data_IF_954362249496
#
_entry.id   IF_954362249496
#
_cell.length_a   1.000
_cell.length_b   1.000
_cell.length_c   1.000
_cell.angle_alpha   90.00
_cell.angle_beta   90.00
_cell.angle_gamma   90.00
#
_symmetry.space_group_name_H-M   'P 1'
#
loop_
_entity.id
_entity.type
_entity.pdbx_description
1 polymer ?
#
# COMPACT_ATOMS: atom_id res chain seq x y z
N UNK A 1 9.00 13.89 -26.50
CA UNK A 1 8.85 14.65 -27.77
C UNK A 1 10.15 14.14 -28.84
N UNK A 2 9.68 15.04 -30.25
CA UNK A 2 10.43 14.53 -31.42
C UNK A 2 12.02 14.09 -31.02
N UNK A 3 12.75 15.23 -30.65
CA UNK A 3 13.94 14.78 -30.16
C UNK A 3 13.91 13.48 -28.91
N UNK A 4 13.07 13.18 -27.93
CA UNK A 4 13.14 11.96 -27.19
C UNK A 4 13.07 10.52 -28.09
N UNK A 5 12.22 10.78 -29.01
CA UNK A 5 11.59 9.74 -29.90
C UNK A 5 12.86 9.49 -30.68
N UNK A 6 13.66 9.93 -31.38
CA UNK A 6 14.67 10.20 -31.87
C UNK A 6 15.86 9.49 -31.26
N UNK A 7 16.59 10.12 -30.19
CA UNK A 7 17.30 9.81 -29.31
C UNK A 7 16.91 8.10 -28.94
N UNK A 8 15.95 7.90 -28.49
CA UNK A 8 15.38 6.16 -28.03
C UNK A 8 15.64 5.67 -29.43
N UNK A 9 15.00 5.58 -30.58
CA UNK A 9 15.69 4.87 -31.75
C UNK A 9 17.02 4.66 -31.93
N UNK A 10 17.94 6.11 -32.03
CA UNK A 10 19.12 5.84 -32.45
C UNK A 10 19.69 5.06 -31.37
N UNK A 11 19.20 4.96 -29.85
CA UNK A 11 19.93 4.61 -28.95
C UNK A 11 19.87 3.06 -28.43
N UNK A 12 18.91 2.60 -28.82
CA UNK A 12 18.44 1.10 -29.09
C UNK A 12 19.03 0.17 -30.07
N UNK A 13 20.06 0.85 -30.88
CA UNK A 13 21.05 -0.25 -31.77
C UNK A 13 21.39 0.62 -32.62
N UNK A 14 22.43 0.17 -33.95
CA UNK A 14 23.07 0.85 -34.93
C UNK A 14 21.53 2.03 -35.72
N UNK A 15 20.60 2.44 -35.67
CA UNK A 15 19.75 2.80 -36.29
C UNK A 15 19.91 4.67 -36.63
N UNK A 16 19.87 5.29 -37.41
CA UNK A 16 19.85 6.03 -37.50
C UNK A 16 18.16 6.95 -37.70
N UNK A 17 17.48 7.89 -37.23
CA UNK A 17 16.68 8.63 -37.38
C UNK A 17 16.56 9.66 -38.58
N UNK A 18 15.96 9.21 -39.70
CA UNK A 18 16.28 10.50 -40.68
C UNK A 18 14.46 11.14 -40.94
N UNK A 19 13.64 10.78 -40.78
CA UNK A 19 12.53 11.36 -40.61
C UNK A 19 12.06 12.67 -40.09
N UNK A 20 11.43 13.29 -40.47
CA UNK A 20 11.08 14.70 -39.85
C UNK A 20 10.05 14.53 -38.55
N UNK A 21 9.93 15.92 -38.15
CA UNK A 21 8.77 15.88 -36.87
C UNK A 21 7.24 15.74 -37.40
N UNK A 22 7.25 16.32 -38.41
CA UNK A 22 5.66 16.18 -39.53
C UNK A 22 5.77 14.59 -39.77
N UNK A 23 6.73 13.71 -40.34
CA UNK A 23 6.59 12.33 -40.68
C UNK A 23 6.22 11.06 -39.54
N UNK A 24 7.18 11.64 -38.24
CA UNK A 24 6.61 11.53 -36.91
C UNK A 24 5.37 11.50 -36.39
N UNK A 25 4.56 12.47 -36.58
CA UNK A 25 3.35 13.06 -36.55
C UNK A 25 2.41 12.12 -37.38
N UNK A 26 2.63 12.28 -38.57
CA UNK A 26 1.84 11.40 -39.84
C UNK A 26 1.74 9.66 -39.15
N UNK A 27 3.08 9.07 -38.71
CA UNK A 27 3.16 7.92 -38.08
C UNK A 27 2.44 7.53 -37.12
N UNK A 28 3.08 8.12 -35.97
CA UNK A 28 1.74 8.42 -35.01
C UNK A 28 0.09 8.46 -35.13
N UNK A 29 -0.23 9.02 -36.00
CA UNK A 29 -1.59 9.08 -36.41
C UNK A 29 -2.15 7.92 -36.97
N UNK A 30 -1.32 7.51 -37.89
CA UNK A 30 -1.74 6.06 -38.19
C UNK A 30 -1.56 4.98 -37.55
N UNK A 31 -0.35 5.00 -36.42
CA UNK A 31 -0.65 4.02 -35.54
C UNK A 31 -1.41 4.37 -34.44
N UNK A 32 -2.06 5.54 -34.07
CA UNK A 32 -3.03 5.59 -33.32
C UNK A 32 -4.82 5.22 -33.65
N UNK A 33 -4.91 5.59 -35.29
CA UNK A 33 -5.78 5.11 -35.70
C UNK A 33 -6.13 3.63 -35.90
N UNK A 34 -7.51 3.55 -34.84
CA UNK A 34 -7.96 2.13 -34.78
C UNK A 34 -7.26 1.60 -33.61
N UNK A 35 -6.22 2.27 -32.96
CA UNK A 35 -5.84 1.72 -31.72
C UNK A 35 -7.15 2.46 -30.59
N UNK A 36 -6.64 1.12 -29.90
CA UNK A 36 -8.20 1.38 -28.39
C UNK A 36 -7.05 2.14 -27.55
N UNK A 37 -8.04 2.72 -26.69
CA UNK A 37 -6.51 3.62 -25.51
C UNK A 37 -6.81 2.80 -24.20
N UNK A 38 -6.58 2.45 -23.23
CA UNK A 38 -6.22 2.06 -21.92
C UNK A 38 -5.75 3.59 -20.91
N UNK A 39 -6.84 3.67 -19.83
CA UNK A 39 -6.22 4.15 -18.68
C UNK A 39 -5.01 3.72 -18.17
N UNK A 40 -3.76 4.01 -17.70
CA UNK A 40 -3.47 4.07 -16.77
C UNK A 40 -3.15 3.53 -15.74
N UNK A 41 -2.83 2.77 -14.77
CA UNK A 41 -2.82 2.78 -13.12
C UNK A 41 -1.89 3.26 -13.03
N UNK A 42 -2.02 4.17 -12.05
CA UNK A 42 -0.72 5.27 -11.36
C UNK A 42 -0.26 4.33 -9.96
N UNK A 43 -1.41 4.18 -9.04
CA UNK A 43 -1.67 3.73 -7.96
C UNK A 43 -1.93 2.54 -7.88
N UNK A 44 -1.45 1.31 -7.17
CA UNK A 44 -2.33 0.07 -6.99
C UNK A 44 -3.28 0.04 -5.37
N UNK A 45 -3.70 -0.83 -5.77
CA UNK A 45 -4.85 -1.27 -4.94
C UNK A 45 -6.26 -0.80 -5.62
N UNK A 46 -7.11 -0.21 -4.66
CA UNK A 46 -8.61 -0.19 -4.86
C UNK A 46 -8.48 1.34 -5.76
N UNK A 47 -9.32 0.59 -6.89
CA UNK A 47 -9.48 1.99 -7.79
C UNK A 47 -10.87 2.33 -7.77
N UNK A 48 -10.70 3.53 -6.97
CA UNK A 48 -11.95 4.38 -6.59
C UNK A 48 -13.13 4.59 -7.51
N UNK A 49 -12.58 5.21 -8.38
CA UNK A 49 -13.65 6.28 -10.06
C UNK A 49 -13.95 4.45 -10.56
N UNK A 50 -13.50 3.38 -10.56
CA UNK A 50 -13.61 2.19 -11.24
C UNK A 50 -14.34 0.73 -10.37
N UNK A 51 -14.05 0.53 -9.38
CA UNK A 51 -14.77 -0.23 -8.52
C UNK A 51 -13.87 -1.33 -8.79
N UNK A 52 -12.74 -1.63 -8.88
CA UNK A 52 -11.94 -2.94 -8.67
C UNK A 52 -10.77 -2.50 -8.02
N UNK A 53 -10.11 -3.43 -7.72
CA UNK A 53 -8.71 -3.60 -7.00
C UNK A 53 -7.64 -4.09 -7.85
N UNK A 54 -6.42 -3.00 -8.19
CA UNK A 54 -5.60 -3.53 -9.04
C UNK A 54 -4.27 -3.85 -8.80
N UNK A 55 -3.64 -4.90 -8.84
CA UNK A 55 -2.19 -5.80 -8.62
C UNK A 55 -1.32 -5.22 -9.85
N UNK A 56 -0.67 -5.48 -9.35
CA UNK A 56 1.22 -5.34 -10.58
C UNK A 56 0.94 -5.99 -11.56
N UNK A 57 -0.02 -7.17 -11.36
CA UNK A 57 -0.27 -8.23 -12.66
C UNK A 57 -1.19 -8.76 -13.11
N UNK A 58 -2.15 -7.68 -12.74
CA UNK A 58 -3.63 -7.67 -12.86
C UNK A 58 -4.64 -7.02 -12.13
N UNK A 59 -5.88 -7.78 -12.24
CA UNK A 59 -7.02 -6.56 -11.26
C UNK A 59 -8.46 -7.30 -11.04
N UNK A 60 -8.66 -7.59 -9.99
CA UNK A 60 -9.56 -7.76 -9.08
C UNK A 60 -11.14 -7.50 -8.93
N UNK A 61 -12.30 -7.93 -10.10
CA UNK A 61 -13.31 -7.63 -10.02
C UNK A 61 -14.06 -8.41 -9.53
N UNK A 62 -15.56 -8.11 -8.75
CA UNK A 62 -16.33 -9.08 -8.02
C UNK A 62 -15.37 -10.55 -7.47
N UNK A 63 -14.49 -10.70 -7.24
CA UNK A 63 -13.79 -11.74 -6.40
C UNK A 63 -13.28 -12.11 -8.04
N UNK A 64 -12.88 -12.12 -8.75
CA UNK A 64 -12.43 -12.61 -9.79
C UNK A 64 -10.89 -11.93 -10.38
N UNK A 65 -9.88 -12.78 -9.99
CA UNK A 65 -8.49 -12.25 -10.79
C UNK A 65 -8.54 -12.30 -12.07
N UNK A 66 -8.00 -11.41 -13.30
CA UNK A 66 -7.81 -10.97 -14.39
C UNK A 66 -6.37 -10.82 -14.84
N UNK A 67 -5.66 -11.31 -15.47
CA UNK A 67 -4.14 -11.09 -15.54
C UNK A 67 -4.24 -10.27 -16.70
N UNK A 68 -3.27 -9.39 -16.64
CA UNK A 68 -2.64 -8.75 -18.07
C UNK A 68 -2.30 -9.32 -18.63
N UNK A 69 -2.04 -8.81 -20.26
CA UNK A 69 -1.32 -9.32 -21.61
C UNK A 69 -0.06 -9.02 -21.48
N UNK A 70 0.63 -9.21 -22.27
CA UNK A 70 2.32 -8.92 -22.27
C UNK A 70 2.36 -7.63 -22.41
N UNK A 71 1.42 -6.84 -22.75
CA UNK A 71 1.51 -5.97 -23.08
C UNK A 71 1.25 -4.58 -21.62
N UNK A 72 0.70 -5.49 -20.41
CA UNK A 72 0.43 -4.85 -19.36
C UNK A 72 -1.23 -4.75 -19.49
N UNK A 73 -2.03 -5.04 -20.24
CA UNK A 73 -3.31 -4.13 -20.51
C UNK A 73 -4.29 -5.15 -19.84
N UNK A 74 -5.30 -5.10 -19.07
CA UNK A 74 -6.24 -5.52 -18.51
C UNK A 74 -7.80 -4.61 -18.92
N UNK A 75 -8.71 -5.90 -19.65
CA UNK A 75 -9.95 -5.04 -19.94
C UNK A 75 -10.99 -5.52 -18.34
N UNK A 76 -11.70 -4.72 -17.63
CA UNK A 76 -12.10 -4.53 -16.60
C UNK A 76 -13.46 -3.78 -16.65
N UNK A 77 -14.76 -4.63 -16.96
CA UNK A 77 -16.17 -3.70 -17.37
C UNK A 77 -16.16 -3.34 -18.49
N UNK A 78 -15.68 -3.57 -19.72
CA UNK A 78 -15.09 -3.03 -20.72
C UNK A 78 -14.44 -1.87 -21.31
N UNK A 79 -13.88 -1.69 -19.80
CA UNK A 79 -12.80 -0.69 -19.76
C UNK A 79 -11.51 -0.86 -19.88
N UNK A 80 -10.06 -0.71 -20.79
CA UNK A 80 -9.22 -1.14 -20.68
C UNK A 80 -8.35 -0.43 -19.63
N UNK A 81 -7.50 -1.02 -18.97
CA UNK A 81 -6.22 -0.29 -18.09
C UNK A 81 -4.86 -0.58 -18.62
N UNK A 82 -3.71 0.07 -17.98
CA UNK A 82 -2.61 -0.20 -18.41
C UNK A 82 -1.86 -0.24 -17.53
N UNK A 83 -1.16 -1.45 -17.18
CA UNK A 83 0.03 -1.71 -15.98
C UNK A 83 0.65 -2.06 -16.33
N UNK A 84 1.76 -1.09 -16.06
CA UNK A 84 3.52 -0.82 -16.64
C UNK A 84 4.16 -1.77 -16.00
N UNK A 85 3.97 -1.99 -14.87
CA UNK A 85 5.04 -3.09 -14.04
C UNK A 85 4.84 -4.56 -14.49
N UNK A 86 4.29 -5.00 -15.23
CA UNK A 86 4.13 -6.45 -15.92
C UNK A 86 4.07 -6.39 -17.45
N UNK A 87 4.30 -4.82 -17.79
CA UNK A 87 4.32 -5.16 -19.45
C UNK A 87 5.96 -5.37 -19.73
N UNK A 88 5.81 -5.81 -21.35
CA UNK A 88 7.43 -6.00 -21.56
C UNK A 88 8.70 -5.44 -21.91
N UNK A 89 7.97 -4.27 -22.37
CA UNK A 89 9.13 -3.12 -22.65
C UNK A 89 9.13 -2.46 -20.95
N UNK A 90 8.81 -3.18 -20.04
CA UNK A 90 9.52 -2.34 -19.26
C UNK A 90 10.14 -3.54 -18.64
N UNK A 91 10.39 -4.72 -18.66
CA UNK A 91 10.94 -5.52 -17.93
C UNK A 91 12.52 -5.08 -17.89
N UNK A 92 12.74 -4.51 -18.62
CA UNK A 92 14.88 -3.57 -19.09
C UNK A 92 14.81 -2.96 -17.76
N UNK A 93 14.24 -1.85 -17.52
CA UNK A 93 13.80 -1.16 -16.47
C UNK A 93 13.72 -1.42 -15.27
N UNK A 94 15.12 -1.95 -14.85
CA UNK A 94 15.34 -2.26 -13.83
C UNK A 94 14.84 -0.98 -12.16
N UNK A 95 15.01 -0.16 -12.23
CA UNK A 95 14.89 0.97 -11.06
C UNK A 95 13.16 1.24 -11.46
N UNK A 96 12.54 1.10 -12.68
CA UNK A 96 10.93 1.66 -12.50
C UNK A 96 10.61 0.18 -12.08
N UNK A 97 8.91 0.99 -11.38
CA UNK A 97 7.79 -0.33 -11.59
C UNK A 97 8.39 -1.18 -9.93
N UNK A 98 9.63 -1.07 -9.57
CA UNK A 98 9.78 -2.05 -8.43
C UNK A 98 8.64 -2.23 -7.65
N UNK A 99 7.62 -1.72 -6.76
CA UNK A 99 6.63 -1.61 -6.31
C UNK A 99 5.40 -2.94 -7.16
N UNK A 100 5.35 -2.37 -8.02
CA UNK A 100 4.18 -3.36 -8.96
C UNK A 100 4.99 -4.85 -9.17
N UNK A 101 6.16 -4.98 -9.61
CA UNK A 101 6.43 -6.19 -9.46
C UNK A 101 6.38 -6.81 -8.44
N UNK A 102 6.42 -6.59 -7.28
CA UNK A 102 6.13 -7.13 -6.19
C UNK A 102 4.96 -7.40 -5.22
N UNK A 103 4.04 -6.20 -5.98
CA UNK A 103 2.48 -6.18 -5.48
C UNK A 103 1.70 -7.05 -6.41
N UNK A 104 1.94 -8.16 -6.36
CA UNK A 104 1.12 -9.23 -7.18
C UNK A 104 0.23 -10.37 -6.62
N UNK A 105 -0.96 -10.57 -7.27
CA UNK A 105 -1.93 -11.68 -6.83
C UNK A 105 -1.14 -12.95 -7.63
N UNK A 106 -1.10 -13.56 -6.05
CA UNK A 106 -0.82 -15.31 -6.17
C UNK A 106 -1.79 -15.90 -5.43
N UNK A 107 -2.17 -16.89 -6.53
CA UNK A 107 -2.78 -18.42 -5.37
C UNK A 107 -1.97 -19.18 -4.98
N UNK A 108 -0.59 -19.34 -4.53
CA UNK A 108 0.24 -20.34 -4.03
C UNK A 108 0.22 -21.00 -2.56
N UNK A 109 -0.55 -20.27 -1.51
CA UNK A 109 -0.86 -20.51 -0.74
C UNK A 109 -2.66 -20.98 -0.39
N UNK A 110 -2.23 -21.84 0.27
CA UNK A 110 -4.17 -22.52 0.89
C UNK A 110 -4.50 -22.27 2.07
N UNK A 111 -3.81 -21.98 2.69
CA UNK A 111 -4.22 -21.06 4.26
C UNK A 111 -5.40 -20.16 4.30
N UNK A 112 -6.26 -20.54 4.75
CA UNK A 112 -7.63 -19.91 5.20
C UNK A 112 -7.12 -18.57 5.83
N UNK A 113 -8.36 -17.82 6.01
CA UNK A 113 -7.72 -16.42 6.94
C UNK A 113 -8.23 -16.71 8.64
N UNK A 114 -9.32 -17.73 9.10
CA UNK A 114 -8.83 -18.21 10.43
C UNK A 114 -7.54 -18.69 10.58
N UNK A 115 -7.22 -19.32 10.21
CA UNK A 115 -6.63 -20.04 10.77
C UNK A 115 -5.26 -19.61 10.76
N UNK A 116 -4.97 -18.52 9.37
CA UNK A 116 -3.83 -17.35 9.58
C UNK A 116 -4.03 -16.58 10.50
N UNK A 117 -4.88 -16.19 11.26
CA UNK A 117 -5.42 -15.01 12.39
C UNK A 117 -5.12 -16.41 13.57
N UNK A 118 -5.55 -17.18 13.57
CA UNK A 118 -5.43 -18.09 14.87
C UNK A 118 -3.73 -18.42 14.96
N UNK A 119 -3.08 -18.78 13.93
CA UNK A 119 -1.51 -18.64 13.72
C UNK A 119 -0.70 -16.79 14.15
N UNK A 120 -1.36 -16.07 13.78
CA UNK A 120 -0.75 -14.83 14.16
C UNK A 120 -1.01 -14.44 15.48
N UNK A 121 -2.02 -14.60 16.34
CA UNK A 121 -2.74 -14.65 17.38
C UNK A 121 -1.77 -15.42 18.65
N UNK A 122 -1.83 -16.82 18.37
CA UNK A 122 -0.65 -17.64 19.26
C UNK A 122 0.66 -16.99 18.94
N UNK A 123 1.25 -15.86 18.13
CA UNK A 123 2.34 -15.83 18.13
C UNK A 123 2.99 -14.30 18.89
N UNK A 124 1.30 -13.32 18.65
CA UNK A 124 1.63 -12.12 18.86
C UNK A 124 0.53 -11.92 20.20
N UNK A 125 -0.09 -12.68 20.45
CA UNK A 125 -0.93 -12.49 21.23
C UNK A 125 -2.41 -11.16 21.23
N UNK A 126 -2.58 -10.34 21.76
CA UNK A 126 -3.15 -9.00 22.08
C UNK A 126 -2.82 -8.31 20.89
N UNK A 127 -2.16 -7.72 20.05
CA UNK A 127 -1.26 -7.62 19.44
C UNK A 127 -1.58 -7.78 18.27
N UNK A 128 -1.78 -9.11 17.88
CA UNK A 128 -2.32 -9.69 16.34
C UNK A 128 -3.70 -9.08 16.54
N UNK A 129 -4.75 -8.80 17.98
CA UNK A 129 -6.23 -8.98 17.16
C UNK A 129 -6.05 -7.26 16.67
N UNK A 130 -5.47 -6.59 17.22
CA UNK A 130 -5.54 -5.42 17.04
C UNK A 130 -5.08 -5.17 15.63
N UNK A 131 -3.58 -5.53 15.49
CA UNK A 131 -2.88 -5.49 14.07
C UNK A 131 -3.83 -5.88 13.03
N UNK A 132 -4.90 -6.70 13.16
CA UNK A 132 -5.91 -7.80 12.11
C UNK A 132 -6.83 -6.31 11.80
N UNK A 133 -7.39 -5.83 13.12
CA UNK A 133 -8.37 -4.93 12.83
C UNK A 133 -7.97 -3.61 11.82
N UNK A 134 -6.86 -2.98 12.02
CA UNK A 134 -5.97 -2.23 11.56
C UNK A 134 -5.96 -2.76 10.00
N UNK A 135 -5.63 -3.73 9.46
CA UNK A 135 -5.26 -4.69 8.00
C UNK A 135 -7.08 -4.17 7.82
N UNK A 136 -8.15 -5.11 8.12
CA UNK A 136 -9.25 -4.87 7.79
C UNK A 136 -9.71 -3.23 7.45
N UNK A 137 -8.98 -2.38 8.37
CA UNK A 137 -9.69 -0.98 8.53
C UNK A 137 -9.12 -0.38 7.03
N UNK A 138 -7.59 -0.89 6.96
CA UNK A 138 -6.25 -0.21 5.82
C UNK A 138 -7.58 -1.01 4.77
N UNK A 139 -7.82 -2.33 4.62
CA UNK A 139 -8.46 -2.36 3.26
C UNK A 139 -9.73 -1.88 2.76
N UNK A 140 -10.12 -0.51 3.79
CA UNK A 140 -11.84 0.12 3.44
C UNK A 140 -11.17 1.92 3.80
N UNK A 141 -9.81 1.97 3.79
CA UNK A 141 -10.03 3.02 4.43
C UNK A 141 -10.46 4.07 3.52
N UNK A 142 -10.90 4.17 2.08
CA UNK A 142 -11.72 4.83 1.39
C UNK A 142 -12.86 4.69 1.78
N UNK A 143 -13.67 3.82 2.35
CA UNK A 143 -14.97 3.80 3.12
C UNK A 143 -15.03 4.46 4.90
N UNK A 144 -13.71 3.96 5.53
CA UNK A 144 -13.61 4.63 7.16
C UNK A 144 -12.88 6.35 6.63
N UNK A 145 -12.39 6.82 5.89
CA UNK A 145 -12.20 8.39 5.91
C UNK A 145 -13.39 8.96 5.69
N UNK A 146 -14.42 8.05 4.65
CA UNK A 146 -15.63 9.31 4.45
C UNK A 146 -16.46 8.94 5.52
N UNK A 147 -16.29 8.33 6.32
CA UNK A 147 -16.97 8.74 8.00
C UNK A 147 -16.06 9.59 8.75
N UNK A 148 -15.14 8.87 8.92
CA UNK A 148 -14.36 9.50 10.31
C UNK A 148 -12.99 10.85 10.13
N UNK A 149 -12.70 11.16 8.92
CA UNK A 149 -11.92 12.34 7.78
C UNK A 149 -10.68 11.62 8.41
N UNK A 150 -10.27 10.83 9.43
CA UNK A 150 -8.97 10.55 9.32
C UNK A 150 -9.21 9.38 9.29
N UNK A 151 -7.32 8.77 9.80
CA UNK A 151 -7.03 7.21 9.89
C UNK A 151 -5.59 7.12 10.65
N UNK A 152 -5.59 7.01 11.46
CA UNK A 152 -4.60 6.74 12.39
C UNK A 152 -3.05 5.90 11.83
N UNK A 153 -2.31 5.72 12.18
CA UNK A 153 -1.03 5.20 12.05
C UNK A 153 -0.47 4.35 13.41
N UNK A 154 -0.77 3.02 13.06
CA UNK A 154 -0.53 2.15 13.92
C UNK A 154 1.18 1.96 14.06
N UNK A 155 1.32 2.07 15.52
CA UNK A 155 2.93 2.17 15.83
C UNK A 155 3.36 1.42 16.86
N UNK A 156 4.34 0.13 16.68
CA UNK A 156 4.66 -0.87 17.09
C UNK A 156 5.73 -0.15 18.06
N UNK A 157 5.82 -0.19 19.10
CA UNK A 157 6.95 0.14 20.12
C UNK A 157 7.35 -0.98 20.86
N UNK A 158 8.94 -1.01 21.49
CA UNK A 158 9.35 -1.87 22.35
C UNK A 158 10.83 -1.83 21.89
N UNK A 159 11.41 -2.84 22.59
CA UNK A 159 13.08 -2.94 22.78
C UNK A 159 13.51 -3.75 21.49
N UNK A 160 14.43 -4.08 21.47
CA UNK A 160 15.16 -4.81 20.05
C UNK A 160 14.72 -6.38 20.39
N UNK A 161 14.38 -6.97 19.34
CA UNK A 161 14.28 -8.59 19.24
C UNK A 161 12.82 -8.87 20.18
N UNK A 162 11.94 -7.82 19.93
CA UNK A 162 10.49 -7.91 20.69
C UNK A 162 9.84 -8.38 19.47
N UNK A 163 10.29 -8.65 18.12
CA UNK A 163 9.18 -9.26 17.14
C UNK A 163 8.60 -7.87 16.50
N UNK A 164 8.59 -6.75 16.86
CA UNK A 164 7.57 -5.65 16.39
C UNK A 164 7.84 -5.54 14.51
N UNK A 165 8.71 -5.58 14.02
CA UNK A 165 9.40 -5.60 12.56
C UNK A 165 8.34 -7.10 11.79
N UNK A 166 8.42 -7.68 12.60
CA UNK A 166 7.72 -9.34 12.42
C UNK A 166 6.52 -8.90 12.19
N UNK A 167 5.97 -8.15 13.34
CA UNK A 167 4.35 -8.31 12.79
C UNK A 167 3.72 -7.23 11.76
N UNK A 168 4.94 -6.33 11.43
CA UNK A 168 4.61 -5.00 10.26
C UNK A 168 4.28 -6.20 9.27
N UNK A 169 5.49 -6.99 9.23
CA UNK A 169 5.85 -7.62 7.74
C UNK A 169 4.44 -8.63 7.82
N UNK A 170 3.79 -9.05 9.05
CA UNK A 170 3.03 -9.92 8.74
C UNK A 170 1.50 -9.53 8.35
N UNK A 171 2.15 -8.16 8.34
CA UNK A 171 0.41 -7.14 7.68
C UNK A 171 0.89 -6.86 6.21
N UNK A 172 2.20 -7.06 5.84
CA UNK A 172 2.56 -6.68 4.60
C UNK A 172 2.68 -7.69 3.72
N UNK A 173 2.45 -8.88 4.34
CA UNK A 173 2.45 -10.17 3.14
C UNK A 173 1.36 -10.38 2.74
N UNK A 174 0.15 -9.34 3.14
CA UNK A 174 -1.45 -9.85 2.34
C UNK A 174 -0.90 -8.92 1.33
N UNK A 175 -0.12 -8.16 0.79
CA UNK A 175 -0.13 -7.52 -0.52
C UNK A 175 1.23 -7.89 -0.88
N UNK A 176 2.72 -7.89 -0.40
CA UNK A 176 3.96 -8.01 -0.70
C UNK A 176 4.36 -9.35 -0.06
N UNK A 177 5.03 -10.21 -0.50
CA UNK A 177 5.77 -11.64 0.16
C UNK A 177 7.02 -11.36 -0.23
N UNK A 178 7.85 -10.97 1.18
CA UNK A 178 9.36 -10.59 1.75
C UNK A 178 9.57 -9.29 1.82
N UNK A 179 8.51 -8.49 1.44
CA UNK A 179 8.62 -7.32 1.91
C UNK A 179 9.73 -6.21 2.43
N UNK A 180 10.60 -5.31 2.52
CA UNK A 180 11.40 -4.56 3.37
C UNK A 180 11.03 -3.48 3.30
N UNK A 181 10.46 -3.21 4.82
CA UNK A 181 10.31 -1.93 5.36
C UNK A 181 11.20 -0.48 4.94
N UNK A 182 11.12 0.32 4.41
CA UNK A 182 12.01 1.40 4.55
C UNK A 182 12.14 2.03 5.55
N UNK A 183 13.64 2.35 6.05
CA UNK A 183 13.55 2.84 7.39
C UNK A 183 13.92 4.63 7.23
N UNK A 184 13.16 4.59 8.37
CA UNK A 184 12.64 6.12 8.48
C UNK A 184 13.39 7.14 8.36
N UNK A 185 14.63 6.99 9.18
CA UNK A 185 15.53 7.74 9.39
C UNK A 185 16.43 7.86 8.70
N UNK A 186 16.85 6.71 7.41
CA UNK A 186 17.95 7.01 6.60
C UNK A 186 17.03 7.21 5.13
N UNK A 187 16.06 6.76 5.26
CA UNK A 187 14.93 7.46 3.83
C UNK A 187 14.89 9.16 3.66
N UNK A 188 14.85 9.09 2.41
CA UNK A 188 14.46 10.86 2.47
C UNK A 188 12.78 10.51 2.52
N UNK A 189 12.42 12.09 3.00
CA UNK A 189 11.00 12.53 3.23
C UNK A 189 10.38 12.23 1.52
N UNK A 190 10.81 12.63 0.34
CA UNK A 190 10.59 12.43 -0.52
C UNK A 190 10.22 10.76 -1.24
N UNK A 191 11.25 9.96 -0.47
CA UNK A 191 11.17 8.34 -0.68
C UNK A 191 9.86 7.95 -0.13
N UNK A 192 9.88 8.69 0.83
CA UNK A 192 8.50 7.89 2.19
C UNK A 192 7.06 8.22 1.59
N UNK A 193 7.22 9.59 1.43
CA UNK A 193 6.01 10.29 0.44
C UNK A 193 5.78 9.04 -0.77
N UNK A 194 6.80 9.14 -1.56
CA UNK A 194 6.40 8.30 -2.47
C UNK A 194 6.01 6.55 -2.41
N UNK A 195 6.85 6.17 -1.11
CA UNK A 195 6.43 4.60 -0.62
C UNK A 195 4.71 4.63 -0.94
N UNK A 196 4.09 5.46 0.06
CA UNK A 196 2.81 5.70 0.92
C UNK A 196 1.91 5.99 -0.45
N UNK A 197 2.16 6.82 -1.41
CA UNK A 197 1.60 7.35 -2.32
C UNK A 197 1.45 5.97 -3.70
N UNK A 198 2.28 5.11 -3.68
CA UNK A 198 1.98 4.17 -4.79
C UNK A 198 0.57 3.16 -4.65
N UNK A 199 0.47 3.05 -3.72
CA UNK A 199 -1.05 2.13 -2.83
C UNK A 199 -1.95 2.06 -2.33
N UNK A 200 -2.77 2.20 -2.41
CA UNK A 200 -4.76 2.49 -2.29
C UNK A 200 -5.11 1.70 -1.41
N UNK A 201 -5.83 1.82 -0.41
CA UNK A 201 -6.44 0.64 0.63
C UNK A 201 -5.59 -0.99 0.82
N UNK A 202 -4.22 -0.66 1.50
CA UNK A 202 -3.05 -1.36 1.45
C UNK A 202 -2.51 -0.85 2.88
N UNK A 203 -1.74 -2.03 3.18
CA UNK A 203 -0.47 -1.58 4.23
C UNK A 203 0.99 -1.20 4.03
N UNK A 204 1.30 0.01 4.38
CA UNK A 204 3.02 0.26 4.38
C UNK A 204 3.74 0.41 5.52
N UNK A 205 4.43 -0.73 5.27
CA UNK A 205 5.03 -0.63 7.22
C UNK A 205 6.67 0.51 6.53
N UNK A 206 6.72 1.65 7.71
CA UNK A 206 7.89 1.89 7.95
C UNK A 206 8.38 1.64 9.51
N UNK A 207 9.64 1.24 8.94
CA UNK A 207 10.47 0.73 10.26
C UNK A 207 11.63 1.79 10.87
N UNK A 208 12.13 1.60 11.91
CA UNK A 208 13.16 2.45 12.82
C UNK A 208 12.60 3.71 12.97
N UNK A 209 11.43 3.95 13.77
CA UNK A 209 11.10 4.84 14.24
C UNK A 209 11.94 5.67 15.34
N UNK A 210 12.35 6.88 15.56
CA UNK A 210 13.56 7.53 16.05
C UNK A 210 12.70 8.50 17.09
N UNK A 211 12.93 9.42 18.08
CA UNK A 211 12.26 10.89 18.42
C UNK A 211 13.31 11.34 17.72
N UNK A 212 14.81 11.67 17.53
CA UNK A 212 15.16 12.46 16.90
C UNK A 212 15.12 12.86 15.15
N UNK A 213 14.18 12.38 14.47
CA UNK A 213 13.81 12.56 13.25
C UNK A 213 13.66 13.82 13.08
N UNK A 214 14.06 14.14 12.08
CA UNK A 214 14.05 15.99 11.64
C UNK A 214 12.24 16.13 11.00
N UNK A 215 12.49 17.65 11.30
CA UNK A 215 11.07 18.45 11.59
C UNK A 215 9.78 17.70 10.00
N UNK A 216 10.68 17.91 8.93
CA UNK A 216 9.96 17.13 7.58
C UNK A 216 9.26 16.40 7.68
N UNK A 217 10.00 15.50 8.53
CA UNK A 217 9.70 14.19 8.60
C UNK A 217 8.75 13.81 9.23
N UNK A 218 8.84 14.13 10.54
CA UNK A 218 7.53 14.48 11.29
C UNK A 218 6.28 15.37 11.11
N UNK A 219 6.19 16.06 10.58
CA UNK A 219 5.36 16.36 9.90
C UNK A 219 4.93 15.91 8.54
N UNK A 220 5.53 15.13 8.30
CA UNK A 220 4.96 14.26 6.82
C UNK A 220 4.11 13.19 7.66
N UNK A 221 4.91 12.86 8.52
CA UNK A 221 4.08 12.01 9.39
C UNK A 221 3.12 12.40 9.95
N UNK A 222 2.74 13.50 10.69
CA UNK A 222 1.52 13.65 11.26
C UNK A 222 0.44 14.42 10.10
N UNK A 223 0.93 14.62 8.55
CA UNK A 223 -0.38 14.97 7.46
C UNK A 223 -0.65 13.21 6.93
N UNK A 224 -0.31 11.93 7.29
CA UNK A 224 -0.70 10.90 7.06
C UNK A 224 -1.82 10.84 7.55
N UNK A 225 -2.55 11.32 8.76
CA UNK A 225 -3.72 11.52 9.39
C UNK A 225 -4.74 11.83 8.97
N UNK A 226 -4.48 13.08 8.25
CA UNK A 226 -5.31 13.66 7.30
C UNK A 226 -5.21 12.78 6.10
N UNK A 227 -4.52 11.87 5.33
CA UNK A 227 -4.51 11.98 4.34
C UNK A 227 -3.64 12.52 3.63
N UNK A 228 -2.72 13.76 3.89
CA UNK A 228 -2.02 14.28 3.39
C UNK A 228 -0.77 13.97 3.44
N UNK A 229 -0.38 13.85 1.74
CA UNK A 229 0.84 13.17 1.42
C UNK A 229 1.60 14.13 1.01
N UNK A 230 2.26 14.63 0.03
CA UNK A 230 3.61 15.67 -0.78
C UNK A 230 2.39 16.36 -1.42
N UNK A 231 2.80 17.81 -1.16
CA UNK A 231 2.32 18.78 -1.72
C UNK A 231 3.29 19.08 -2.61
N UNK A 232 3.06 19.10 -4.26
CA UNK A 232 4.11 19.75 -5.30
C UNK A 232 3.87 20.42 -6.05
N UNK A 233 4.37 22.05 -6.46
CA UNK A 233 3.72 23.13 -7.19
C UNK A 233 4.49 22.19 -8.55
N UNK A 234 3.19 22.24 -9.66
CA UNK A 234 3.72 21.85 -11.20
C UNK A 234 4.49 22.83 -11.46
N UNK A 235 5.70 23.03 -11.87
CA UNK A 235 6.40 23.93 -12.99
C UNK A 235 5.80 24.27 -14.30
N UNK A 236 4.94 22.93 -14.89
CA UNK A 236 4.05 23.20 -16.26
C UNK A 236 2.68 24.32 -15.99
N UNK A 237 2.72 24.97 -17.09
CA UNK A 237 1.88 25.96 -17.44
C UNK A 237 0.78 26.08 -16.92
N UNK A 238 0.33 24.89 -16.16
CA UNK A 238 -0.66 24.89 -15.32
C UNK A 238 -0.86 25.41 -13.93
N UNK A 239 -0.24 25.79 -13.01
CA UNK A 239 0.27 26.09 -11.97
C UNK A 239 -0.69 25.05 -11.14
N UNK A 240 -0.97 23.96 -10.91
CA UNK A 240 -1.62 22.90 -10.53
C UNK A 240 -0.85 22.89 -9.06
N UNK A 241 -2.00 22.48 -8.25
CA UNK A 241 -0.69 22.16 -6.58
C UNK A 241 -1.23 20.56 -6.31
N UNK A 242 -0.48 19.42 -7.15
CA UNK A 242 -0.65 17.86 -6.86
C UNK A 242 -0.39 18.05 -5.46
N UNK A 243 -0.93 17.45 -4.72
CA UNK A 243 -1.27 16.91 -3.23
C UNK A 243 -1.26 15.26 -3.87
N UNK A 244 -0.13 14.63 -3.26
CA UNK A 244 -0.53 13.14 -3.52
C UNK A 244 -0.88 12.63 -2.01
N UNK A 245 -2.05 12.32 -2.35
CA UNK A 245 -2.89 11.52 -1.05
C UNK A 245 -2.15 10.18 -0.76
N UNK A 246 -2.37 10.06 0.81
CA UNK A 246 -1.75 8.77 1.27
C UNK A 246 -3.07 8.21 1.63
N UNK A 247 -3.75 7.10 0.46
CA UNK A 247 -5.09 6.67 0.83
C UNK A 247 -4.40 4.68 1.23
N UNK A 248 -3.25 4.47 2.22
CA UNK A 248 -2.69 3.25 2.49
C UNK A 248 -3.14 3.44 4.06
N UNK A 249 -3.41 2.48 4.32
CA UNK A 249 -2.77 2.25 5.94
C UNK A 249 -1.22 2.33 6.49
N UNK A 250 -0.83 2.91 7.57
CA UNK A 250 1.05 2.75 7.91
C UNK A 250 1.58 2.10 9.12
N UNK A 251 1.81 1.46 9.01
CA UNK A 251 2.43 0.68 9.98
C UNK A 251 4.10 1.32 10.62
N UNK A 252 4.10 1.60 11.45
CA UNK A 252 5.66 2.30 12.13
C UNK A 252 5.92 1.89 13.13
N UNK A 253 7.45 1.03 13.09
CA UNK A 253 7.86 0.37 14.33
C UNK A 253 8.80 1.13 14.59
N UNK A 254 9.33 1.31 15.87
CA UNK A 254 10.51 1.63 16.76
C UNK A 254 11.33 1.11 18.09
N UNK A 255 11.72 1.78 18.12
CA UNK A 255 12.32 1.40 19.50
C UNK A 255 12.09 2.45 20.49
N UNK A 256 11.67 3.44 20.31
CA UNK A 256 11.35 4.71 21.11
C UNK A 256 9.73 5.02 20.73
N UNK A 257 8.95 5.07 22.15
CA UNK A 257 7.80 5.70 21.72
C UNK A 257 8.10 7.33 21.30
N UNK A 258 6.69 7.85 19.98
CA UNK A 258 6.94 8.90 19.55
C UNK A 258 6.74 10.33 20.84
N UNK A 259 7.28 10.36 21.50
CA UNK A 259 6.86 11.43 22.87
C UNK A 259 7.58 12.52 22.69
N UNK A 260 8.57 12.83 22.00
CA UNK A 260 8.82 14.52 21.33
C UNK A 260 8.17 15.18 20.76
N UNK A 261 6.72 14.70 20.34
CA UNK A 261 6.11 15.45 19.20
C UNK A 261 4.49 15.26 19.85
N UNK A 262 3.99 15.37 20.57
CA UNK A 262 2.28 15.37 21.25
C UNK A 262 1.21 15.27 20.66
N UNK A 263 1.90 15.89 19.46
CA UNK A 263 0.66 16.16 18.06
C UNK A 263 1.12 14.92 17.14
N UNK A 264 2.01 14.17 16.97
CA UNK A 264 2.29 13.08 16.47
C UNK A 264 1.76 12.21 17.39
N UNK A 265 1.80 12.03 18.44
CA UNK A 265 1.28 10.98 19.42
C UNK A 265 0.03 10.67 19.11
N UNK A 266 -0.83 11.92 19.29
CA UNK A 266 -2.29 11.88 19.52
C UNK A 266 -3.27 11.15 18.14
N UNK A 267 -2.19 10.45 16.95
CA UNK A 267 -2.83 10.47 15.60
C UNK A 267 -2.30 8.91 16.01
N UNK A 268 -1.17 8.33 16.75
CA UNK A 268 -1.13 6.55 16.58
C UNK A 268 -2.03 6.16 17.62
N UNK A 269 -2.07 4.45 17.15
CA UNK A 269 -2.67 3.39 17.77
C UNK A 269 -1.56 2.69 17.98
N UNK A 270 -1.22 2.62 19.63
CA UNK A 270 0.08 2.15 19.99
C UNK A 270 -0.13 0.38 20.60
N UNK A 271 1.03 -0.22 20.09
CA UNK A 271 1.05 -1.51 20.35
C UNK A 271 2.63 -1.72 21.06
N UNK A 272 2.30 -2.30 22.55
CA UNK A 272 3.70 -2.20 22.86
C UNK A 272 4.39 -4.06 23.06
N UNK A 273 5.36 -4.10 23.11
CA UNK A 273 6.14 -5.14 22.63
C UNK A 273 7.11 -5.08 24.54
N UNK A 274 7.39 -6.00 24.97
CA UNK A 274 8.63 -6.06 25.99
C UNK A 274 9.09 -7.00 25.98
N UNK A 275 8.37 -8.45 25.62
CA UNK A 275 9.13 -9.48 25.82
C UNK A 275 9.70 -9.86 24.82
N UNK A 276 11.03 -10.48 25.55
CA UNK A 276 12.60 -10.47 24.70
C UNK A 276 13.17 -12.04 24.36
N UNK A 277 12.56 -12.71 25.42
CA UNK A 277 13.03 -14.21 25.62
C UNK A 277 12.07 -15.17 25.35
N UNK A 278 12.00 -16.15 24.18
CA UNK A 278 10.75 -17.22 23.95
C UNK A 278 11.40 -18.37 24.62
N UNK A 279 10.19 -19.60 24.17
CA UNK A 279 10.16 -20.78 25.00
C UNK A 279 10.30 -21.37 23.40
N UNK A 280 11.12 -22.41 23.25
CA UNK A 280 11.16 -23.30 21.58
C UNK A 280 10.13 -24.11 21.22
N UNK A 281 8.65 -23.51 22.16
CA UNK A 281 7.19 -23.91 21.28
C UNK A 281 6.70 -22.44 20.53
N UNK A 282 7.54 -21.21 21.51
CA UNK A 282 6.85 -20.16 20.29
C UNK A 282 7.95 -19.90 19.75
N UNK A 283 8.88 -20.16 19.24
CA UNK A 283 10.34 -20.20 18.23
C UNK A 283 9.13 -20.98 16.59
N UNK A 284 9.30 -22.42 17.59
CA UNK A 284 8.32 -23.02 16.30
C UNK A 284 7.11 -22.38 16.07
N UNK A 285 6.48 -21.81 16.60
CA UNK A 285 4.72 -21.45 16.28
C UNK A 285 5.24 -20.03 14.88
N UNK A 286 6.49 -19.04 15.66
CA UNK A 286 6.87 -18.23 14.86
C UNK A 286 7.42 -18.80 13.44
N UNK A 287 7.94 -19.77 13.26
CA UNK A 287 8.81 -20.24 11.93
C UNK A 287 7.59 -20.77 11.48
N UNK A 288 6.55 -21.41 12.06
CA UNK A 288 5.49 -21.98 11.02
C UNK A 288 4.08 -21.43 10.61
N UNK A 289 4.54 -19.69 11.56
CA UNK A 289 3.65 -18.59 10.48
C UNK A 289 4.53 -18.05 9.69
N UNK A 290 5.52 -17.48 9.69
CA UNK A 290 7.04 -17.48 8.78
C UNK A 290 6.99 -18.23 7.22
N UNK A 291 6.81 -19.54 7.09
CA UNK A 291 6.40 -20.37 6.33
C UNK A 291 5.70 -20.02 5.51
N UNK A 292 4.17 -20.03 6.23
CA UNK A 292 3.14 -19.47 5.88
C UNK A 292 3.31 -17.84 4.67
N UNK A 293 3.75 -17.24 5.41
CA UNK A 293 3.79 -15.55 5.26
C UNK A 293 4.78 -15.46 3.92
N UNK A 294 5.81 -16.45 4.03
CA UNK A 294 6.94 -16.55 2.60
C UNK A 294 5.97 -17.10 1.27
N UNK A 295 5.05 -17.64 1.30
CA UNK A 295 4.61 -18.02 0.25
C UNK A 295 3.54 -17.02 -0.31
N UNK A 296 3.40 -15.80 0.34
CA UNK A 296 2.51 -14.19 0.15
C UNK A 296 1.33 -15.46 1.09
N UNK A 297 0.47 -14.14 0.82
CA UNK A 297 -1.28 -14.14 1.55
C UNK A 297 -2.13 -13.28 0.17
N UNK A 298 -1.95 -13.14 -0.70
CA UNK A 298 -2.82 -11.73 -1.36
C UNK A 298 -3.69 -12.55 -1.80
N UNK A 299 -4.13 -14.00 -1.48
CA UNK A 299 -5.41 -14.62 -2.08
C UNK A 299 -6.18 -14.34 -1.02
N UNK A 300 -5.95 -14.25 0.44
CA UNK A 300 -6.93 -13.43 1.92
C UNK A 300 -7.14 -12.03 1.23
N UNK A 301 -6.54 -11.14 0.64
CA UNK A 301 -6.73 -10.39 0.45
C UNK A 301 -8.00 -10.04 -0.45
N UNK A 302 -7.79 -10.78 -1.19
CA UNK A 302 -9.19 -11.11 -2.22
C UNK A 302 -10.04 -11.42 -1.36
N UNK A 303 -10.20 -12.43 -0.70
CA UNK A 303 -11.19 -13.12 0.55
C UNK A 303 -11.58 -11.75 0.89
N UNK A 304 -10.77 -11.09 1.57
CA UNK A 304 -11.21 -9.73 2.24
C UNK A 304 -12.09 -8.84 1.82
N UNK A 305 -11.45 -8.61 0.42
CA UNK A 305 -12.35 -7.70 -0.42
C UNK A 305 -13.58 -7.79 -0.92
N UNK A 306 -13.69 -9.55 -0.61
CA UNK A 306 -15.27 -9.79 -1.14
C UNK A 306 -16.47 -9.04 -0.09
N UNK A 307 -15.74 -9.14 1.23
CA UNK A 307 -16.69 -8.34 2.44
C UNK A 307 -16.90 -6.50 1.84
N UNK A 308 -16.61 -6.30 1.25
CA UNK A 308 -16.37 -4.64 0.91
C UNK A 308 -17.94 -4.00 0.41
N UNK A 309 -18.29 -4.52 -0.15
CA UNK A 309 -20.47 -4.15 -0.34
C UNK A 309 -20.83 -4.27 1.47
N UNK A 310 -20.72 -5.25 1.75
CA UNK A 310 -21.26 -5.38 3.29
C UNK A 310 -20.22 -4.18 4.33
N UNK A 311 -19.53 -4.13 3.91
CA UNK A 311 -18.19 -3.21 5.14
C UNK A 311 -18.95 -1.85 4.79
N UNK A 312 -19.09 -1.21 3.36
CA UNK A 312 -20.04 -0.14 2.97
C UNK A 312 -21.41 0.21 3.54
N UNK A 313 -21.89 -1.10 3.43
CA UNK A 313 -23.34 -0.94 4.14
C UNK A 313 -23.46 -0.56 5.57
N UNK A 314 -22.55 -1.08 6.35
CA UNK A 314 -22.98 -1.17 7.55
C UNK A 314 -21.66 -0.60 8.54
N UNK A 315 -20.38 0.16 7.54
CA UNK A 315 -19.71 0.85 8.69
C UNK A 315 -20.52 2.28 9.24
N UNK A 316 -20.85 2.78 8.64
CA UNK A 316 -21.44 3.80 9.37
C UNK A 316 -22.40 3.71 10.95
N UNK A 317 -23.21 2.75 10.37
CA UNK A 317 -23.78 2.45 11.45
C UNK A 317 -23.44 1.31 12.86
N UNK A 318 -22.72 0.75 12.59
CA UNK A 318 -21.54 -0.01 13.88
C UNK A 318 -20.43 1.05 14.53
N UNK A 319 -20.03 1.77 13.51
CA UNK A 319 -19.26 3.19 14.06
C UNK A 319 -20.01 3.89 14.91
N UNK A 320 -21.62 4.74 14.58
CA UNK A 320 -21.63 5.57 15.43
C UNK A 320 -22.73 4.49 16.66
N UNK A 321 -22.79 3.55 16.52
CA UNK A 321 -23.23 2.64 17.42
C UNK A 321 -22.08 2.47 18.63
N UNK A 322 -20.86 1.88 18.48
CA UNK A 322 -19.68 1.70 18.89
C UNK A 322 -19.02 2.90 19.63
N UNK A 323 -19.33 3.96 18.74
CA UNK A 323 -19.04 5.25 19.35
C UNK A 323 -19.74 5.89 20.45
N UNK A 324 -20.91 5.92 20.45
CA UNK A 324 -21.81 5.86 21.81
C UNK A 324 -21.74 4.73 22.84
N UNK A 325 -21.56 3.57 22.94
CA UNK A 325 -21.01 2.90 23.67
C UNK A 325 -19.77 3.26 24.39
N UNK A 326 -18.74 3.29 23.81
CA UNK A 326 -17.50 4.00 24.50
C UNK A 326 -17.73 5.53 25.08
N UNK A 327 -18.19 6.33 24.83
CA UNK A 327 -19.25 7.60 25.67
C UNK A 327 -19.60 7.34 26.70
N UNK A 328 -20.57 6.38 26.49
CA UNK A 328 -21.15 5.95 27.61
C UNK A 328 -20.29 5.43 28.77
N UNK A 329 -19.45 4.31 28.73
CA UNK A 329 -18.48 3.87 29.15
C UNK A 329 -17.60 5.13 30.02
N UNK A 330 -17.35 5.91 28.93
CA UNK A 330 -16.33 6.70 29.68
C UNK A 330 -16.82 7.90 30.89
N UNK A 331 -18.23 8.34 30.64
CA UNK A 331 -19.10 8.85 31.56
C UNK A 331 -19.49 7.73 33.11
N UNK A 332 -19.11 6.65 32.53
CA UNK A 332 -19.92 5.74 34.03
C UNK A 332 -18.10 5.98 34.80
N UNK A 333 -17.64 5.90 34.33
CA UNK A 333 -15.88 5.81 34.93
C UNK A 333 -15.29 7.44 35.52
N UNK A 334 -16.03 8.47 35.64
CA UNK A 334 -16.28 9.91 36.14
C UNK A 334 -17.10 10.10 36.57
#
# INVERSE_FOLDING_TARGET
SFTDFKTRVETAGNYVWEATANELTSLKKFLYDGTPSADEIKQLGWQKKWGFYAWGNGGLDNGTFKSVDKYGIIDIKGQKFYLPGCALDTRDNTQGYQLARKFVYTETNSVSFREYSERLITVFGDNAKVALCFLFASLFKDVVTSVTTSFPILSLFGPKGTGKSELGHSLTSFFIANNIAPNINNTTKAALAEAVAEVSNAVVHLDEYKNNLDLEKREFLKGIWDGAGRSRMNMDNDKRRETTAVDCGVVMSGQEMPTADIALFNRLVFLTFSKTTFSDQEKRNYESLKLVEKRGLTHLTNQLLQLRSKFQTDFRRVWDETLSDMNDRVRSYN
#
